data_IF_053961312448
#
_entry.id   IF_053961312448
#
_cell.length_a   1.000
_cell.length_b   1.000
_cell.length_c   1.000
_cell.angle_alpha   90.00
_cell.angle_beta   90.00
_cell.angle_gamma   90.00
#
_symmetry.space_group_name_H-M   'P 1'
#
loop_
_entity.id
_entity.type
_entity.pdbx_description
1 polymer ?
#
# COMPACT_ATOMS: atom_id res chain seq x y z
N UNK A 1 28.57 102.16 -14.40
CA UNK A 1 28.23 101.45 -12.80
C UNK A 1 26.99 101.19 -12.12
N UNK A 2 26.45 100.22 -12.87
CA UNK A 2 24.94 100.23 -12.62
C UNK A 2 24.45 99.32 -11.38
N UNK A 3 23.36 99.34 -11.06
CA UNK A 3 22.49 98.64 -9.91
C UNK A 3 22.14 97.31 -10.48
N UNK A 4 22.28 97.11 -11.53
CA UNK A 4 22.27 95.75 -12.14
C UNK A 4 23.48 94.40 -12.03
N UNK A 5 24.47 94.99 -11.09
CA UNK A 5 25.39 94.30 -10.22
C UNK A 5 25.06 93.62 -9.10
N UNK A 6 24.13 94.64 -8.30
CA UNK A 6 23.44 93.91 -7.15
C UNK A 6 21.85 93.46 -7.38
N UNK A 7 21.70 93.59 -8.61
CA UNK A 7 20.35 92.58 -8.52
C UNK A 7 20.41 91.26 -8.80
N UNK A 8 21.55 90.69 -9.93
CA UNK A 8 22.33 89.84 -10.43
C UNK A 8 23.26 89.27 -10.38
N UNK A 9 23.92 89.43 -8.73
CA UNK A 9 25.06 88.57 -9.11
C UNK A 9 25.95 87.70 -9.73
N UNK A 10 25.35 87.09 -10.05
CA UNK A 10 25.43 85.40 -10.32
C UNK A 10 25.66 85.38 -12.17
N UNK A 11 25.03 86.06 -12.63
CA UNK A 11 24.71 86.59 -13.77
C UNK A 11 26.31 87.44 -14.50
N UNK A 12 26.46 88.41 -13.76
CA UNK A 12 28.01 88.99 -13.81
C UNK A 12 29.27 88.24 -13.55
N UNK A 13 29.08 87.16 -12.88
CA UNK A 13 30.09 86.27 -12.83
C UNK A 13 30.88 86.10 -12.89
N UNK A 14 32.59 85.73 -12.10
CA UNK A 14 34.07 85.61 -12.41
C UNK A 14 34.96 86.87 -12.50
N UNK A 15 33.86 87.65 -13.34
CA UNK A 15 35.07 88.46 -14.50
C UNK A 15 34.90 90.27 -13.62
N UNK A 16 33.32 90.44 -13.14
CA UNK A 16 33.19 91.69 -12.83
C UNK A 16 33.01 92.30 -11.35
N UNK A 17 33.57 91.98 -10.98
CA UNK A 17 33.82 92.34 -9.04
C UNK A 17 34.65 91.04 -8.67
N UNK A 18 36.23 91.29 -8.27
CA UNK A 18 36.85 90.25 -7.40
C UNK A 18 36.79 90.15 -6.27
N UNK A 19 35.69 91.53 -5.31
CA UNK A 19 35.75 91.25 -4.19
C UNK A 19 34.45 91.07 -3.48
N UNK A 20 33.56 90.34 -4.37
CA UNK A 20 32.14 89.58 -3.85
C UNK A 20 32.72 88.31 -3.19
N UNK A 21 32.22 88.23 -2.58
CA UNK A 21 32.54 86.43 -1.65
C UNK A 21 32.17 85.57 -2.52
N UNK A 22 32.56 84.73 -3.47
CA UNK A 22 32.35 83.75 -3.60
C UNK A 22 32.45 82.11 -3.10
N UNK A 23 31.57 81.63 -3.26
CA UNK A 23 31.63 79.89 -2.67
C UNK A 23 32.76 79.57 -2.92
N UNK A 24 33.69 79.00 -1.55
CA UNK A 24 35.00 78.58 -2.23
C UNK A 24 34.40 77.21 -3.10
N UNK A 25 35.48 76.94 -4.41
CA UNK A 25 35.06 75.70 -4.94
C UNK A 25 35.75 74.43 -4.74
N UNK A 26 36.45 74.41 -4.10
CA UNK A 26 37.53 73.32 -3.10
C UNK A 26 37.05 74.01 -1.97
N UNK A 27 36.65 72.67 -1.39
CA UNK A 27 36.73 72.65 0.45
C UNK A 27 37.50 71.30 0.81
N UNK A 28 37.54 71.23 2.64
CA UNK A 28 37.84 70.10 3.06
C UNK A 28 36.56 68.75 2.81
N UNK A 29 37.02 68.06 2.62
CA UNK A 29 36.62 66.70 2.37
C UNK A 29 35.81 66.33 3.56
N UNK A 30 36.34 66.60 4.87
CA UNK A 30 34.97 66.54 5.81
C UNK A 30 34.04 67.49 6.30
N UNK A 31 34.86 68.83 5.72
CA UNK A 31 33.50 69.39 5.43
C UNK A 31 32.67 69.60 4.53
N UNK A 32 32.65 69.17 3.65
CA UNK A 32 31.48 68.66 2.55
C UNK A 32 30.96 67.58 2.92
N UNK A 33 31.18 66.48 3.62
CA UNK A 33 30.56 65.72 4.03
C UNK A 33 29.95 65.77 5.26
N UNK A 34 29.87 66.57 6.21
CA UNK A 34 29.32 66.79 7.52
C UNK A 34 28.42 67.93 6.64
N UNK A 35 28.49 68.85 5.84
CA UNK A 35 27.51 69.85 5.44
C UNK A 35 26.96 68.50 4.65
N UNK A 36 26.92 67.99 3.88
CA UNK A 36 25.63 66.86 3.02
C UNK A 36 25.24 65.78 4.21
N UNK A 37 25.34 65.63 5.28
CA UNK A 37 24.45 64.80 6.18
C UNK A 37 23.64 66.37 6.50
N UNK A 38 24.21 67.26 7.67
CA UNK A 38 23.62 68.25 8.16
C UNK A 38 22.23 68.61 7.21
N UNK A 39 22.62 69.35 6.25
CA UNK A 39 21.74 70.32 5.01
C UNK A 39 20.77 69.37 5.04
N UNK A 40 19.23 70.04 5.48
CA UNK A 40 18.47 69.06 4.37
C UNK A 40 18.08 69.85 2.75
N UNK A 41 18.34 68.97 2.43
CA UNK A 41 17.89 69.23 0.92
C UNK A 41 16.35 68.69 0.31
N UNK A 42 16.04 69.94 -0.53
CA UNK A 42 14.55 69.67 -0.92
C UNK A 42 14.45 68.66 -1.96
N UNK A 43 13.04 68.21 -1.89
CA UNK A 43 12.27 66.55 -2.26
C UNK A 43 13.39 65.36 -1.79
N UNK A 44 14.23 65.75 -1.32
CA UNK A 44 15.13 64.28 -0.60
C UNK A 44 14.43 63.99 0.86
N UNK A 45 14.62 62.56 1.17
CA UNK A 45 14.70 62.57 2.56
C UNK A 45 16.14 63.11 3.53
N UNK A 46 15.56 63.39 4.80
CA UNK A 46 16.83 63.24 5.30
C UNK A 46 18.10 61.88 5.37
N UNK A 47 19.18 62.74 5.39
CA UNK A 47 20.77 61.65 5.24
C UNK A 47 20.41 61.87 6.07
N UNK A 48 20.22 60.38 7.44
CA UNK A 48 20.99 59.77 8.54
C UNK A 48 22.21 59.15 8.42
N UNK A 49 23.33 59.40 7.90
CA UNK A 49 24.59 58.67 7.58
C UNK A 49 24.41 57.46 7.07
N UNK A 50 23.80 56.85 7.12
CA UNK A 50 24.14 55.34 6.54
C UNK A 50 25.05 54.94 5.36
N UNK A 51 25.68 54.19 5.25
CA UNK A 51 26.56 53.61 4.56
C UNK A 51 25.83 53.22 3.21
N UNK A 52 26.29 53.20 1.36
CA UNK A 52 25.56 53.24 0.77
C UNK A 52 25.63 51.70 0.10
N UNK A 53 25.34 51.22 0.54
CA UNK A 53 25.32 49.24 0.42
C UNK A 53 24.14 48.81 0.34
N UNK A 54 23.57 49.35 -0.78
CA UNK A 54 22.25 49.02 -1.11
C UNK A 54 22.65 48.13 -2.09
N UNK A 55 21.52 47.20 -2.07
CA UNK A 55 21.37 46.03 -3.26
C UNK A 55 20.05 46.79 -4.03
N UNK A 56 19.76 47.16 -5.06
CA UNK A 56 18.72 47.81 -5.88
C UNK A 56 17.45 47.11 -6.22
N UNK A 57 17.52 45.76 -5.31
CA UNK A 57 16.10 44.47 -5.85
C UNK A 57 16.07 44.15 -4.47
N UNK A 58 16.29 44.72 -3.33
CA UNK A 58 16.23 44.04 -1.82
C UNK A 58 14.53 44.70 -1.41
N UNK A 59 13.72 43.72 -1.03
CA UNK A 59 12.48 44.28 -0.51
C UNK A 59 13.06 44.29 1.21
N UNK A 60 12.99 45.35 1.49
CA UNK A 60 12.81 45.58 3.32
C UNK A 60 12.15 44.85 4.41
N UNK A 61 12.60 44.45 5.33
CA UNK A 61 10.89 43.47 6.25
C UNK A 61 11.76 42.72 6.72
N UNK A 62 11.00 41.37 7.32
CA UNK A 62 11.13 39.83 7.77
C UNK A 62 9.50 39.32 6.89
N UNK A 63 10.41 38.37 6.08
CA UNK A 63 8.99 37.54 5.31
C UNK A 63 8.31 37.08 6.15
N UNK A 64 6.88 36.53 6.18
CA UNK A 64 6.25 35.97 6.93
C UNK A 64 6.46 34.66 6.98
N UNK A 65 6.55 33.77 5.69
CA UNK A 65 7.28 32.41 5.41
C UNK A 65 8.87 32.39 5.65
N UNK A 66 9.25 31.98 6.00
CA UNK A 66 10.59 30.81 6.14
C UNK A 66 11.03 30.24 5.01
N UNK A 67 10.26 28.92 4.76
CA UNK A 67 10.41 28.04 3.96
C UNK A 67 9.19 27.54 3.15
N UNK A 68 9.29 27.33 2.37
CA UNK A 68 7.53 26.50 1.50
C UNK A 68 7.53 25.13 2.33
N UNK A 69 6.32 25.67 3.13
CA UNK A 69 5.67 24.15 3.94
C UNK A 69 4.57 23.58 3.02
N UNK A 70 4.44 22.71 3.58
CA UNK A 70 3.06 21.68 3.52
C UNK A 70 1.59 22.78 3.49
N UNK A 71 1.23 23.02 1.64
CA UNK A 71 0.02 23.39 1.41
C UNK A 71 -1.12 22.12 2.33
N UNK A 72 -2.77 22.81 1.89
CA UNK A 72 -3.85 22.02 2.76
C UNK A 72 -4.13 20.71 1.64
N UNK A 73 -3.49 20.82 0.44
CA UNK A 73 -3.28 19.91 -0.49
C UNK A 73 -2.62 18.85 0.16
N UNK A 74 -0.99 18.96 0.21
CA UNK A 74 -0.24 18.19 0.36
C UNK A 74 -0.65 17.51 1.73
N UNK A 75 -1.17 18.15 2.78
CA UNK A 75 -1.53 17.59 4.24
C UNK A 75 -2.61 16.78 3.46
N UNK A 76 -3.60 16.21 2.97
CA UNK A 76 -4.48 15.29 2.67
C UNK A 76 -4.01 13.49 2.64
N UNK A 77 -2.77 13.97 2.22
CA UNK A 77 -1.64 12.98 2.07
C UNK A 77 -1.29 12.34 0.46
N UNK A 78 -0.10 12.40 0.32
CA UNK A 78 0.28 11.80 -1.01
C UNK A 78 0.95 10.29 -0.74
N UNK A 79 -0.73 9.62 -0.49
CA UNK A 79 -0.22 7.92 -1.01
C UNK A 79 -0.03 6.90 -2.37
N UNK A 80 1.35 6.25 -1.82
CA UNK A 80 1.27 5.36 -3.17
C UNK A 80 0.80 4.26 -3.71
N UNK A 81 0.28 3.69 -4.88
CA UNK A 81 -0.49 2.75 -5.00
C UNK A 81 -0.52 2.04 -4.05
N UNK A 82 0.33 1.57 -3.44
CA UNK A 82 0.66 0.11 -2.47
C UNK A 82 -0.43 0.71 -0.95
N UNK A 83 -0.05 1.89 -0.61
CA UNK A 83 -0.68 1.89 0.43
C UNK A 83 -2.61 3.01 0.43
N UNK A 84 -2.81 2.80 -0.80
CA UNK A 84 -3.93 3.01 -1.05
C UNK A 84 -4.53 1.46 -1.41
N UNK A 85 -3.88 0.22 -1.50
CA UNK A 85 -4.61 -0.86 -1.65
C UNK A 85 -5.10 -0.90 -0.27
N UNK A 86 -6.25 -1.66 -0.45
CA UNK A 86 -6.92 -2.96 1.02
C UNK A 86 -6.10 -3.35 1.64
N UNK A 87 -6.29 -3.65 3.45
CA UNK A 87 -5.69 -4.67 3.90
C UNK A 87 -5.69 -6.15 3.62
N UNK A 88 -4.73 -6.95 3.27
CA UNK A 88 -4.60 -8.37 3.19
C UNK A 88 -5.55 -9.20 4.06
N UNK A 89 -5.68 -8.96 5.56
CA UNK A 89 -6.73 -9.61 6.20
C UNK A 89 -8.11 -9.25 6.62
N UNK A 90 -9.02 -8.51 5.26
CA UNK A 90 -9.91 -8.28 5.71
C UNK A 90 -10.62 -9.43 4.30
N UNK A 91 -11.65 -9.51 5.16
CA UNK A 91 -12.19 -10.70 5.11
C UNK A 91 -12.17 -11.95 5.32
N UNK A 92 -10.72 -12.17 5.37
CA UNK A 92 -10.46 -13.46 5.58
C UNK A 92 -9.23 -13.85 6.85
N UNK A 93 -8.99 -14.85 7.35
CA UNK A 93 -8.50 -14.77 8.71
C UNK A 93 -6.54 -15.35 8.07
N UNK A 94 -5.86 -14.48 7.86
CA UNK A 94 -4.25 -14.81 7.38
C UNK A 94 -3.63 -15.59 8.60
N UNK A 95 -4.03 -15.83 10.20
CA UNK A 95 -3.34 -16.43 10.76
C UNK A 95 -2.85 -17.83 10.42
N UNK A 96 -1.81 -18.56 10.51
CA UNK A 96 -1.38 -19.87 10.15
C UNK A 96 -2.27 -20.59 11.14
N UNK A 97 -3.05 -21.69 10.88
CA UNK A 97 -3.38 -22.57 11.45
C UNK A 97 -5.23 -22.00 11.45
N UNK A 98 -5.91 -20.75 11.02
CA UNK A 98 -6.89 -20.33 10.60
C UNK A 98 -7.44 -19.88 9.49
N UNK A 99 -6.40 -20.18 8.69
CA UNK A 99 -6.11 -19.37 7.17
C UNK A 99 -7.85 -20.41 6.24
N UNK A 100 -8.67 -20.02 6.13
CA UNK A 100 -9.64 -20.40 5.11
C UNK A 100 -9.11 -20.89 3.45
N UNK A 101 -7.81 -21.67 3.56
CA UNK A 101 -6.91 -22.30 2.21
C UNK A 101 -7.44 -23.80 2.19
N UNK A 102 -8.13 -24.28 1.39
CA UNK A 102 -7.82 -25.43 0.79
C UNK A 102 -7.08 -26.09 0.00
N UNK A 103 -6.69 -27.11 0.14
CA UNK A 103 -5.53 -28.14 -0.89
C UNK A 103 -6.55 -28.49 -1.98
N UNK A 104 -7.75 -28.71 -1.65
CA UNK A 104 -8.90 -29.91 -2.32
C UNK A 104 -10.15 -28.71 -2.35
N UNK A 105 -10.37 -28.44 -3.43
CA UNK A 105 -11.50 -27.38 -2.93
C UNK A 105 -12.85 -28.30 -2.74
N UNK A 106 -13.13 -29.21 -3.59
CA UNK A 106 -14.39 -30.28 -3.69
C UNK A 106 -14.59 -31.69 -2.86
N UNK A 107 -13.34 -31.61 -1.75
CA UNK A 107 -13.27 -31.73 -0.74
C UNK A 107 -14.23 -31.54 0.62
N UNK A 108 -15.37 -32.44 1.41
CA UNK A 108 -15.94 -32.31 2.02
C UNK A 108 -15.17 -32.60 3.88
N UNK A 109 -14.53 -31.67 4.20
CA UNK A 109 -13.81 -31.95 5.92
C UNK A 109 -14.89 -32.33 7.09
N UNK A 110 -14.31 -33.28 7.25
CA UNK A 110 -15.56 -34.26 8.44
C UNK A 110 -15.31 -35.90 8.39
N UNK A 111 -15.56 -36.24 9.32
CA UNK A 111 -16.05 -37.50 9.45
C UNK A 111 -17.17 -38.06 8.83
N UNK A 112 -17.08 -38.68 7.69
CA UNK A 112 -18.82 -39.19 7.23
C UNK A 112 -19.21 -40.24 7.68
N UNK A 113 -20.90 -39.93 8.07
CA UNK A 113 -21.07 -41.22 8.66
C UNK A 113 -21.37 -43.26 8.89
N UNK A 114 -21.00 -42.84 7.05
CA UNK A 114 -20.95 -44.41 6.86
C UNK A 114 -18.89 -44.00 6.17
N UNK A 115 -18.35 -44.92 6.94
CA UNK A 115 -17.01 -44.65 7.15
C UNK A 115 -16.17 -45.42 5.94
N UNK A 116 -16.71 -45.19 4.79
CA UNK A 116 -16.06 -45.76 3.50
C UNK A 116 -14.45 -45.21 3.03
N UNK A 117 -14.15 -44.38 3.61
CA UNK A 117 -12.55 -43.45 4.43
C UNK A 117 -11.35 -44.64 4.47
N UNK A 118 -12.16 -45.79 5.35
CA UNK A 118 -11.22 -46.49 6.13
C UNK A 118 -11.87 -48.07 5.66
N UNK A 119 -10.76 -48.89 5.61
CA UNK A 119 -10.60 -50.62 5.94
C UNK A 119 -11.82 -50.81 6.98
N UNK A 120 -12.62 -51.62 6.96
CA UNK A 120 -13.20 -52.59 8.07
C UNK A 120 -12.19 -53.25 8.86
N UNK A 121 -12.05 -53.27 10.41
CA UNK A 121 -11.20 -54.28 10.48
C UNK A 121 -11.59 -55.95 10.51
N UNK A 122 -10.10 -56.43 10.06
CA UNK A 122 -10.21 -57.93 10.12
C UNK A 122 -11.29 -58.82 11.41
N UNK A 123 -11.01 -58.25 12.44
CA UNK A 123 -11.74 -58.53 13.27
C UNK A 123 -12.70 -57.32 14.18
N UNK A 124 -14.34 -57.52 13.76
CA UNK A 124 -14.79 -56.05 14.71
C UNK A 124 -15.22 -56.80 16.32
N UNK A 125 -14.96 -55.62 16.74
CA UNK A 125 -15.46 -55.35 17.97
C UNK A 125 -17.11 -55.84 18.29
N UNK A 126 -17.43 -56.40 19.36
CA UNK A 126 -18.57 -56.79 19.54
C UNK A 126 -19.51 -55.50 20.25
N UNK A 127 -18.85 -54.37 20.48
CA UNK A 127 -20.04 -52.90 20.56
C UNK A 127 -18.97 -51.79 19.68
N UNK A 128 -18.95 -52.64 18.51
CA UNK A 128 -18.50 -51.60 17.50
C UNK A 128 -20.21 -50.96 16.94
N UNK A 129 -20.10 -49.99 16.86
CA UNK A 129 -20.96 -49.15 15.94
C UNK A 129 -21.15 -48.35 14.92
N UNK A 130 -19.78 -48.60 14.32
CA UNK A 130 -19.53 -47.86 13.07
C UNK A 130 -19.74 -48.60 12.13
N UNK A 131 -20.63 -48.44 10.97
CA UNK A 131 -20.29 -48.89 9.49
C UNK A 131 -19.62 -48.31 8.67
N UNK A 132 -18.82 -49.40 8.35
CA UNK A 132 -17.95 -49.24 7.31
C UNK A 132 -17.88 -49.19 5.59
N UNK A 133 -19.35 -49.34 5.15
CA UNK A 133 -19.92 -49.14 4.15
C UNK A 133 -20.22 -50.90 3.24
N UNK A 134 -19.84 -51.53 4.40
CA UNK A 134 -20.08 -53.54 4.00
C UNK A 134 -21.34 -53.65 5.17
N UNK A 135 -22.18 -53.04 5.72
CA UNK A 135 -23.36 -52.98 6.63
C UNK A 135 -24.60 -53.26 4.83
N UNK A 136 -25.72 -54.45 5.20
CA UNK A 136 -26.51 -54.44 4.28
C UNK A 136 -27.84 -53.61 4.59
N UNK A 137 -28.76 -52.79 3.70
CA UNK A 137 -29.86 -52.49 3.80
C UNK A 137 -30.81 -52.79 4.60
N UNK A 138 -31.36 -52.29 4.96
CA UNK A 138 -32.64 -53.27 5.77
C UNK A 138 -33.77 -54.07 5.25
N UNK A 139 -34.10 -53.74 3.89
CA UNK A 139 -34.69 -54.89 2.74
C UNK A 139 -34.20 -56.30 2.79
N UNK A 140 -32.66 -55.88 2.90
CA UNK A 140 -32.14 -57.47 2.66
C UNK A 140 -32.13 -58.30 3.85
N UNK A 141 -31.83 -57.25 4.94
CA UNK A 141 -32.30 -58.06 6.53
C UNK A 141 -33.43 -58.30 6.18
N UNK A 142 -34.47 -58.18 5.87
CA UNK A 142 -36.09 -58.42 6.17
C UNK A 142 -36.24 -59.45 4.90
N UNK A 143 -35.50 -59.35 3.99
CA UNK A 143 -35.46 -60.87 2.82
C UNK A 143 -34.22 -60.89 2.01
N UNK A 144 -33.66 -61.85 3.13
CA UNK A 144 -32.50 -62.36 3.29
C UNK A 144 -32.36 -62.82 2.19
N UNK A 145 -30.96 -63.00 1.07
CA UNK A 145 -30.62 -64.39 0.04
C UNK A 145 -31.03 -66.14 0.43
N UNK A 146 -31.46 -66.56 -0.48
CA UNK A 146 -31.62 -68.18 -0.02
C UNK A 146 -30.10 -68.87 0.29
N UNK A 147 -28.73 -68.12 0.34
CA UNK A 147 -27.98 -68.64 0.33
C UNK A 147 -27.07 -67.91 1.82
N UNK A 148 -27.50 -66.83 2.08
CA UNK A 148 -27.56 -66.04 3.48
C UNK A 148 -27.34 -66.87 4.85
N UNK A 149 -28.27 -68.36 4.76
CA UNK A 149 -28.38 -69.36 5.55
C UNK A 149 -26.58 -70.19 5.28
N UNK A 150 -26.13 -70.30 4.21
CA UNK A 150 -24.79 -70.82 4.55
C UNK A 150 -23.24 -69.91 4.92
N UNK A 151 -23.78 -68.50 4.98
CA UNK A 151 -23.14 -67.51 4.59
C UNK A 151 -22.51 -67.11 3.86
N UNK A 152 -22.87 -67.13 2.59
CA UNK A 152 -22.61 -66.66 1.12
C UNK A 152 -23.80 -65.56 0.90
N UNK A 153 -22.67 -64.25 1.04
CA UNK A 153 -22.99 -63.05 0.40
C UNK A 153 -22.89 -62.69 -1.03
N UNK A 154 -23.80 -61.33 -1.30
CA UNK A 154 -24.20 -61.02 -2.94
C UNK A 154 -22.67 -60.81 -3.48
N UNK A 155 -21.76 -59.62 -2.04
CA UNK A 155 -20.62 -59.39 -2.35
C UNK A 155 -19.61 -60.34 -3.17
N UNK A 156 -19.34 -61.74 -1.98
CA UNK A 156 -19.25 -62.70 -2.71
C UNK A 156 -19.10 -63.64 -4.29
N UNK A 157 -20.36 -63.19 -4.53
CA UNK A 157 -20.85 -63.47 -5.99
C UNK A 157 -19.90 -62.40 -7.18
N UNK A 158 -20.02 -61.41 -6.44
CA UNK A 158 -19.81 -59.99 -7.23
C UNK A 158 -18.19 -59.95 -7.48
N UNK A 159 -17.30 -60.69 -6.27
CA UNK A 159 -15.96 -60.55 -6.38
C UNK A 159 -15.41 -61.24 -7.81
N UNK A 160 -14.22 -60.75 -8.25
CA UNK A 160 -13.65 -61.31 -9.53
C UNK A 160 -12.80 -62.57 -9.09
N UNK A 161 -13.32 -64.02 -9.36
CA UNK A 161 -12.62 -64.86 -9.06
C UNK A 161 -11.42 -65.54 -10.13
N UNK A 162 -10.26 -65.74 -9.88
CA UNK A 162 -9.83 -66.16 -10.87
C UNK A 162 -10.06 -67.53 -12.16
N UNK A 163 -10.03 -67.43 -13.24
CA UNK A 163 -10.44 -68.50 -13.91
C UNK A 163 -10.45 -70.02 -13.04
N UNK A 164 -9.39 -71.03 -13.02
CA UNK A 164 -8.97 -71.81 -12.54
C UNK A 164 -10.15 -72.26 -11.31
N UNK A 165 -10.22 -71.35 -10.37
CA UNK A 165 -10.70 -71.52 -9.48
C UNK A 165 -12.20 -71.94 -9.55
N UNK A 166 -12.60 -70.58 -10.13
CA UNK A 166 -13.91 -70.92 -11.04
C UNK A 166 -14.70 -72.43 -11.93
N UNK A 167 -13.75 -72.91 -12.75
CA UNK A 167 -13.41 -74.42 -12.90
C UNK A 167 -13.33 -75.40 -11.78
N UNK A 168 -12.69 -74.82 -10.99
CA UNK A 168 -13.15 -75.71 -9.30
C UNK A 168 -14.33 -75.29 -8.97
N UNK A 169 -15.16 -74.54 -8.46
CA UNK A 169 -16.50 -74.19 -8.20
C UNK A 169 -17.13 -75.67 -9.12
N UNK A 170 -17.35 -75.27 -10.42
CA UNK A 170 -18.52 -75.50 -11.37
C UNK A 170 -17.95 -77.38 -11.20
N UNK A 171 -16.85 -77.68 -10.92
CA UNK A 171 -16.66 -79.30 -11.53
C UNK A 171 -17.40 -79.53 -10.02
N UNK A 172 -17.10 -79.22 -8.76
CA UNK A 172 -17.32 -79.26 -7.45
C UNK A 172 -18.87 -79.60 -7.52
N UNK A 173 -19.96 -78.46 -8.25
CA UNK A 173 -20.87 -78.25 -8.49
C UNK A 173 -21.93 -79.67 -9.23
N UNK A 174 -20.63 -80.25 -10.19
CA UNK A 174 -21.55 -81.16 -11.01
C UNK A 174 -22.34 -80.43 -12.15
N UNK A 175 -21.70 -78.83 -12.51
CA UNK A 175 -22.37 -78.17 -13.36
C UNK A 175 -21.00 -78.30 -14.41
N UNK A 176 -20.37 -79.46 -15.59
CA UNK A 176 -19.42 -79.51 -16.39
C UNK A 176 -19.17 -78.77 -17.06
N UNK A 177 -18.69 -78.05 -17.06
CA UNK A 177 -17.80 -77.19 -18.26
C UNK A 177 -16.93 -77.94 -19.09
N UNK A 178 -18.38 -78.20 -20.39
CA UNK A 178 -17.38 -78.49 -21.22
C UNK A 178 -16.24 -77.49 -21.84
N UNK A 179 -14.57 -77.88 -21.80
CA UNK A 179 -13.51 -77.07 -22.59
C UNK A 179 -14.01 -76.78 -24.57
N UNK A 180 -14.75 -75.90 -24.38
CA UNK A 180 -15.16 -75.61 -25.49
C UNK A 180 -14.47 -74.23 -26.09
N UNK A 181 -12.88 -74.95 -26.95
CA UNK A 181 -12.41 -74.13 -27.88
C UNK A 181 -11.77 -72.83 -27.90
#
# INVERSE_FOLDING_TARGET
>A
NGVGKAINPSRYGLNADPTAPHPPSVVDLKFQAYREYKTDKLGKPRSLGHDNTKSDVKVFGKPSMKEPQWGAKECIGNYTAEQQQPDLDLGRSIRPGWRNVSMDPDRAYGIPSIRYDIAAPSMRGVADFQNYGDEKGANQILNPDPYAELGVEPEDFAEPLPLDTLIGIFSKADLGVDEAA
#
